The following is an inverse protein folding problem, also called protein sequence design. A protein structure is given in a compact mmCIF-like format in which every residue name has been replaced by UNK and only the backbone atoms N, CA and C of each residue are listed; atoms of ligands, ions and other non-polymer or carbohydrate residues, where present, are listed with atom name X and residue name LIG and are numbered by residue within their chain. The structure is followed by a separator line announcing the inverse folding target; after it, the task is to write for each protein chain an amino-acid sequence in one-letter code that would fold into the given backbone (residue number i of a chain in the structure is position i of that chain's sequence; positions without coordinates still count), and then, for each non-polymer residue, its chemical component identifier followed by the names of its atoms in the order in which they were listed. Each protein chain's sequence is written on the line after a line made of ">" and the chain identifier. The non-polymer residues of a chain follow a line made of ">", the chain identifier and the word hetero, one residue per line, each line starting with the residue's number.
data_IF_185080782396
#
_entry.id   IF_185080782396
#
_cell.length_a   1.000
_cell.length_b   1.000
_cell.length_c   1.000
_cell.angle_alpha   90.00
_cell.angle_beta   90.00
_cell.angle_gamma   90.00
#
_symmetry.space_group_name_H-M   'P 1'
#
loop_
_entity.id
_entity.type
_entity.pdbx_description
1 polymer ?
#
# COMPACT_ATOMS: atom_id res chain seq x y z
N UNK A 1 6.76 -0.92 -3.77
CA UNK A 1 7.76 -0.58 -2.96
C UNK A 1 7.55 1.12 -2.69
N UNK A 2 6.95 1.89 -1.76
CA UNK A 2 7.23 3.29 -2.25
C UNK A 2 8.64 3.46 -1.23
N UNK A 3 9.22 4.77 -1.95
CA UNK A 3 10.31 5.09 -1.73
C UNK A 3 10.07 6.95 -1.79
N UNK A 4 10.63 7.69 -1.07
CA UNK A 4 10.40 9.23 -1.18
C UNK A 4 11.99 9.83 -0.52
N UNK A 5 12.46 10.82 -1.16
CA UNK A 5 13.13 11.73 -0.63
C UNK A 5 13.94 12.98 -0.82
N UNK A 6 14.51 13.46 0.28
CA UNK A 6 14.46 15.02 -0.38
C UNK A 6 15.47 16.01 0.82
N UNK A 7 15.98 16.59 0.40
CA UNK A 7 16.81 17.82 1.20
C UNK A 7 16.31 18.44 1.70
N UNK A 8 15.50 19.34 1.16
CA UNK A 8 14.99 20.25 1.55
C UNK A 8 14.36 20.30 2.93
N UNK A 9 15.00 21.49 3.34
CA UNK A 9 14.98 21.53 5.16
C UNK A 9 13.48 21.22 6.04
N UNK A 10 13.86 20.89 7.10
CA UNK A 10 12.30 20.58 7.70
C UNK A 10 10.96 20.17 6.67
N UNK A 11 11.70 19.50 5.47
CA UNK A 11 10.06 18.94 4.90
C UNK A 11 9.41 17.62 5.34
N UNK A 12 8.39 17.62 5.14
CA UNK A 12 7.63 16.01 5.72
C UNK A 12 7.49 15.51 4.45
N UNK A 13 8.11 14.11 4.60
CA UNK A 13 8.02 13.03 3.47
C UNK A 13 7.56 11.90 4.24
N UNK A 14 6.40 10.75 3.54
CA UNK A 14 6.04 9.80 4.09
C UNK A 14 5.88 8.75 2.59
N UNK A 15 6.22 7.90 3.09
CA UNK A 15 6.59 6.84 1.88
C UNK A 15 5.12 5.42 2.74
N UNK A 16 4.16 5.08 1.97
CA UNK A 16 3.48 3.73 2.54
C UNK A 16 3.11 2.82 1.45
N UNK A 17 2.53 1.61 2.00
CA UNK A 17 2.16 0.39 1.45
C UNK A 17 1.19 -0.23 1.95
N UNK A 18 -0.67 -0.41 0.79
CA UNK A 18 -1.69 -0.55 1.33
C UNK A 18 -1.41 -2.30 0.66
N UNK A 19 -2.05 -2.74 1.62
CA UNK A 19 -2.75 -4.43 1.06
C UNK A 19 -4.12 -4.56 1.28
N UNK A 20 -4.83 -5.22 0.17
CA UNK A 20 -6.53 -5.66 0.50
C UNK A 20 -6.05 -6.90 -0.13
N UNK A 21 -6.84 -7.88 1.26
CA UNK A 21 -7.03 -9.19 0.90
C UNK A 21 -8.56 -9.61 0.44
N UNK A 22 -8.70 -10.61 -0.29
CA UNK A 22 -10.63 -10.98 -0.91
C UNK A 22 -10.65 -11.93 0.20
N UNK A 23 -11.95 -12.18 0.45
CA UNK A 23 -12.43 -13.22 1.22
C UNK A 23 -12.18 -14.85 0.73
N UNK A 24 -12.10 -15.30 -0.47
CA UNK A 24 -11.98 -16.26 -1.25
C UNK A 24 -10.33 -16.58 -1.42
N UNK A 25 -9.82 -17.39 -0.54
CA UNK A 25 -8.64 -17.68 -0.44
C UNK A 25 -7.76 -17.91 -1.82
N UNK A 26 -8.93 -18.43 -2.84
CA UNK A 26 -8.56 -18.90 -4.08
C UNK A 26 -8.17 -17.10 -5.06
N UNK A 27 -8.77 -16.15 -4.54
CA UNK A 27 -8.30 -14.91 -5.46
C UNK A 27 -6.88 -14.53 -5.12
N UNK A 28 -6.29 -13.62 -5.77
CA UNK A 28 -5.27 -12.96 -4.97
C UNK A 28 -5.67 -11.51 -4.30
N UNK A 29 -4.65 -10.64 -3.83
CA UNK A 29 -5.11 -9.76 -3.10
C UNK A 29 -4.10 -8.64 -4.07
N UNK A 30 -4.52 -7.18 -3.51
CA UNK A 30 -3.73 -6.23 -4.09
C UNK A 30 -2.58 -5.46 -3.39
N UNK A 31 -1.33 -5.01 -3.60
CA UNK A 31 -0.75 -4.26 -3.03
C UNK A 31 -0.69 -2.78 -3.53
N UNK A 32 -0.22 -1.79 -2.90
CA UNK A 32 -0.60 -0.82 -3.59
C UNK A 32 0.50 0.65 -2.86
N UNK A 33 0.85 1.47 -3.80
CA UNK A 33 2.19 1.94 -3.16
C UNK A 33 1.98 3.74 -2.85
N UNK A 34 2.44 4.41 -2.44
CA UNK A 34 2.07 5.91 -2.12
C UNK A 34 3.33 6.81 -1.47
N UNK A 35 3.68 7.59 -1.78
CA UNK A 35 4.57 8.44 -1.73
C UNK A 35 4.28 9.98 -1.32
N UNK A 36 4.44 10.82 -0.50
CA UNK A 36 3.92 12.16 -0.57
C UNK A 36 4.75 13.09 0.77
N UNK A 37 4.80 14.34 -0.07
CA UNK A 37 5.18 15.19 0.56
C UNK A 37 4.00 15.81 1.45
N UNK A 38 4.56 16.59 2.39
CA UNK A 38 3.70 17.76 3.25
C UNK A 38 2.07 16.70 3.81
N UNK A 39 2.43 15.27 3.43
CA UNK A 39 1.45 14.57 4.86
C UNK A 39 1.74 14.04 5.46
N UNK A 40 1.05 13.75 6.26
CA UNK A 40 0.76 13.25 8.08
C UNK A 40 1.17 11.68 7.41
N UNK A 41 1.76 10.84 8.54
CA UNK A 41 1.93 9.41 8.04
C UNK A 41 0.37 8.55 7.91
N UNK A 42 -0.35 9.28 8.82
CA UNK A 42 -1.66 8.60 8.80
C UNK A 42 -2.74 8.70 7.68
N UNK A 43 -2.24 9.61 6.94
CA UNK A 43 -2.90 10.08 5.63
C UNK A 43 -2.38 9.38 4.66
N UNK A 44 -1.23 9.30 4.20
CA UNK A 44 -0.52 8.57 3.58
C UNK A 44 -0.59 6.82 3.50
N UNK A 45 -0.93 6.59 5.01
CA UNK A 45 -0.95 4.73 5.06
C UNK A 45 -2.52 5.11 4.65
N UNK A 46 -3.62 5.38 5.02
CA UNK A 46 -4.98 5.32 5.05
C UNK A 46 -5.11 5.30 3.35
N UNK A 47 -4.66 6.61 2.65
CA UNK A 47 -4.58 6.64 0.98
C UNK A 47 -4.09 5.42 0.51
N UNK A 48 -3.23 4.79 0.92
CA UNK A 48 -2.27 3.62 0.02
C UNK A 48 -3.33 2.07 0.21
N UNK A 49 -3.84 2.27 1.47
CA UNK A 49 -4.52 1.20 1.80
C UNK A 49 -5.96 1.21 1.18
N UNK A 50 -7.03 2.17 1.07
CA UNK A 50 -7.96 2.23 0.13
C UNK A 50 -7.73 2.23 -1.19
N UNK A 51 -6.39 2.80 -1.74
CA UNK A 51 -5.88 2.51 -3.05
C UNK A 51 -5.98 1.06 -3.58
N UNK A 52 -5.88 -0.02 -2.05
CA UNK A 52 -5.07 -1.60 -2.63
C UNK A 52 -6.93 -1.91 -2.68
N UNK A 53 -7.53 -1.62 -1.56
CA UNK A 53 -8.96 -1.36 -1.66
C UNK A 53 -9.81 -1.65 -2.79
N UNK A 54 -9.81 -0.54 -3.12
CA UNK A 54 -10.45 -0.17 -4.48
C UNK A 54 -10.30 -1.19 -5.87
N UNK A 55 -8.99 -1.28 -5.93
CA UNK A 55 -8.35 -2.00 -6.95
C UNK A 55 -9.03 -3.33 -6.95
N UNK A 56 -9.05 -4.09 -5.45
CA UNK A 56 -9.83 -5.29 -5.29
C UNK A 56 -10.94 -5.11 -5.46
N UNK A 57 -11.64 -4.20 -4.96
CA UNK A 57 -13.22 -3.91 -5.35
C UNK A 57 -13.73 -3.63 -6.53
N UNK A 58 -12.41 -3.42 -7.11
CA UNK A 58 -12.95 -3.50 -9.00
C UNK A 58 -13.06 -4.61 -9.80
N UNK A 59 -12.18 -5.41 -9.32
CA UNK A 59 -11.86 -7.05 -9.89
C UNK A 59 -12.96 -7.77 -9.19
N UNK A 60 -13.77 -7.44 -8.22
CA UNK A 60 -14.63 -7.92 -7.59
C UNK A 60 -16.46 -7.32 -8.43
N UNK A 61 -16.13 -6.63 -9.22
CA UNK A 61 -17.85 -5.68 -9.63
C UNK A 61 -17.98 -5.23 -8.51
N UNK A 62 -17.49 -4.87 -7.24
CA UNK A 62 -18.37 -3.54 -6.66
C UNK A 62 -18.28 -2.21 -6.99
N UNK A 63 -19.08 -1.85 -7.04
CA UNK A 63 -19.16 -0.19 -8.02
C UNK A 63 -18.54 0.63 -6.87
N UNK A 64 -17.31 1.39 -7.85
CA UNK A 64 -16.30 2.08 -6.80
C UNK A 64 -17.25 3.81 -7.53
N UNK A 65 -17.66 4.89 -6.69
CA UNK A 65 -17.93 5.80 -6.64
C UNK A 65 -16.81 6.60 -5.94
N UNK A 66 -15.97 7.62 -6.71
CA UNK A 66 -14.78 8.36 -6.59
C UNK A 66 -15.34 9.69 -5.42
N UNK A 67 -16.93 10.01 -5.45
CA UNK A 67 -16.95 11.35 -5.03
C UNK A 67 -17.70 10.38 -3.54
N UNK A 68 -17.92 9.30 -3.38
CA UNK A 68 -18.06 8.91 -2.08
C UNK A 68 -17.23 9.27 -1.13
N UNK A 69 -17.59 9.57 -0.34
CA UNK A 69 -16.68 10.12 1.94
C UNK A 69 -15.31 8.55 2.09
N UNK A 70 -14.39 9.20 2.22
CA UNK A 70 -13.62 7.72 2.60
C UNK A 70 -14.22 6.32 3.60
N UNK A 71 -14.94 7.67 4.62
CA UNK A 71 -15.22 6.39 5.75
C UNK A 71 -16.46 5.19 4.91
N UNK A 72 -17.54 6.28 4.34
CA UNK A 72 -18.56 5.54 3.60
C UNK A 72 -18.10 4.23 2.63
N UNK A 73 -16.84 4.49 1.92
CA UNK A 73 -16.34 3.46 1.08
C UNK A 73 -15.82 2.50 1.95
N UNK A 74 -14.92 2.68 2.57
CA UNK A 74 -14.37 1.37 3.84
C UNK A 74 -15.35 0.67 4.47
N UNK A 75 -16.56 1.53 4.88
CA UNK A 75 -17.69 0.59 5.61
C UNK A 75 -18.57 -0.09 4.52
N UNK A 76 -18.52 0.34 3.10
CA UNK A 76 -19.14 -0.66 2.29
C UNK A 76 -18.68 -1.76 1.72
N UNK A 77 -16.96 -1.03 1.65
CA UNK A 77 -15.80 -2.67 1.52
C UNK A 77 -16.00 -3.92 2.53
N UNK A 78 -16.20 -3.22 3.83
CA UNK A 78 -16.39 -4.01 4.91
C UNK A 78 -17.61 -5.14 4.58
N UNK A 79 -18.78 -4.09 4.61
CA UNK A 79 -20.44 -4.69 4.46
C UNK A 79 -20.23 -5.52 3.43
N UNK A 80 -19.26 -5.73 2.42
CA UNK A 80 -19.38 -6.29 1.19
C UNK A 80 -19.48 -7.83 1.26
N UNK A 81 -18.53 -7.93 2.37
CA UNK A 81 -18.59 -9.63 2.73
C UNK A 81 -17.00 -10.45 1.94
N UNK A 82 -16.67 -9.69 0.68
CA UNK A 82 -15.90 -9.78 -0.46
C UNK A 82 -14.58 -9.74 -0.02
N UNK A 83 -14.41 -8.69 0.83
CA UNK A 83 -13.12 -7.85 1.29
C UNK A 83 -13.21 -8.36 3.07
N UNK A 84 -11.58 -9.61 3.20
CA UNK A 84 -11.72 -9.84 4.35
C UNK A 84 -10.86 -9.04 5.36
N UNK A 85 -10.00 -8.13 4.53
CA UNK A 85 -8.87 -7.52 5.64
C UNK A 85 -8.46 -6.57 4.57
N UNK A 86 -7.98 -5.41 4.95
CA UNK A 86 -6.94 -4.07 4.35
C UNK A 86 -6.35 -4.06 5.88
N UNK A 87 -5.09 -3.60 5.17
CA UNK A 87 -4.06 -2.64 5.99
C UNK A 87 -3.35 -1.89 5.46
N UNK A 88 -1.98 -1.34 5.88
CA UNK A 88 -1.39 -0.17 5.76
C UNK A 88 -0.28 -0.51 6.30
N UNK A 89 1.12 -0.53 5.54
CA UNK A 89 2.39 0.50 6.75
C UNK A 89 3.20 1.89 5.79
N UNK A 90 3.56 2.43 7.07
CA UNK A 90 4.11 3.76 6.72
C UNK A 90 5.15 4.03 7.85
N UNK A 91 6.32 4.37 6.68
CA UNK A 91 7.23 5.28 7.19
C UNK A 91 7.36 6.80 6.42
N UNK A 92 7.38 7.49 7.95
CA UNK A 92 6.99 8.87 7.75
C UNK A 92 8.19 9.68 8.36
N UNK A 93 9.15 10.82 7.78
CA UNK A 93 9.51 11.57 8.42
C UNK A 93 10.36 13.13 8.01
N UNK A 94 10.72 13.60 8.86
CA UNK A 94 11.22 15.25 8.33
C UNK A 94 12.23 15.44 8.28
N UNK A 95 12.60 15.68 7.07
CA UNK A 95 14.19 16.20 6.60
C UNK A 95 14.67 16.90 7.30
N UNK A 96 16.45 16.56 7.43
CA UNK A 96 17.02 17.23 8.64
C UNK A 96 17.37 19.15 8.18
N UNK A 97 17.26 19.78 9.04
CA UNK A 97 17.29 21.27 9.29
C UNK A 97 18.33 21.74 8.63
N UNK A 98 19.52 21.53 8.27
CA UNK A 98 20.30 21.62 7.81
C UNK A 98 20.44 20.39 6.11
N UNK A 99 19.48 20.41 5.74
CA UNK A 99 19.40 19.59 4.00
C UNK A 99 20.33 18.85 3.99
N UNK A 100 20.38 17.90 5.12
CA UNK A 100 21.15 16.21 4.99
C UNK A 100 20.19 15.51 4.24
N UNK A 101 20.73 14.60 3.17
CA UNK A 101 19.45 13.91 2.33
C UNK A 101 18.89 12.72 3.45
N UNK A 102 17.51 13.25 3.50
CA UNK A 102 16.52 12.31 3.82
C UNK A 102 15.63 11.44 3.15
N UNK A 103 15.47 9.97 3.52
CA UNK A 103 14.36 8.78 2.63
C UNK A 103 13.88 8.10 4.02
N UNK A 104 12.64 8.45 3.45
CA UNK A 104 11.78 6.88 3.50
C UNK A 104 11.34 5.76 3.04
N UNK A 105 11.03 4.88 3.28
CA UNK A 105 11.01 3.79 2.64
C UNK A 105 9.95 3.00 3.28
N UNK A 106 8.76 2.35 2.67
CA UNK A 106 7.86 1.29 2.52
C UNK A 106 7.84 0.50 2.05
N UNK A 107 7.49 -1.35 2.52
CA UNK A 107 8.21 -2.15 1.30
C UNK A 107 6.67 -3.62 1.75
N UNK A 108 6.32 -3.80 0.92
CA UNK A 108 5.95 -5.46 1.23
C UNK A 108 6.85 -6.17 0.27
N UNK A 109 7.00 -7.37 0.77
CA UNK A 109 8.50 -8.04 0.75
C UNK A 109 7.72 -10.10 0.57
N UNK A 110 7.54 -9.86 -0.66
CA UNK A 110 7.36 -11.91 -0.82
C UNK A 110 8.37 -12.55 -0.42
N UNK A 111 8.03 -13.76 0.42
CA UNK A 111 9.26 -14.29 0.97
C UNK A 111 8.67 -15.47 0.05
N UNK A 112 9.10 -16.25 -0.80
CA UNK A 112 8.60 -17.66 -1.59
C UNK A 112 9.32 -18.67 -0.85
N UNK A 113 8.38 -20.00 -0.71
CA UNK A 113 9.30 -21.08 -0.23
C UNK A 113 10.29 -21.35 -0.44
N UNK A 114 11.54 -22.28 -0.19
CA UNK A 114 12.43 -22.65 -1.17
C UNK A 114 11.84 -23.81 -2.38
N UNK A 115 11.07 -24.65 -1.58
CA UNK A 115 10.61 -25.21 -3.30
C UNK A 115 9.98 -24.66 -4.55
N UNK A 116 10.03 -23.53 -4.40
CA UNK A 116 9.46 -22.72 -5.68
C UNK A 116 11.02 -22.21 -6.68
N UNK A 117 12.28 -22.44 -5.49
CA UNK A 117 13.10 -21.60 -6.22
C UNK A 117 13.84 -22.74 -7.07
N UNK A 118 13.56 -23.81 -6.80
CA UNK A 118 14.37 -25.40 -7.96
C UNK A 118 13.90 -25.76 -9.10
N UNK A 119 13.33 -24.54 -9.84
CA UNK A 119 13.51 -25.56 -11.36
C UNK A 119 14.35 -24.21 -12.41
N UNK A 120 15.29 -24.08 -12.38
CA UNK A 120 15.99 -23.95 -14.00
C UNK A 120 17.79 -24.03 -13.65
N UNK A 121 18.09 -24.88 -14.07
CA UNK A 121 19.47 -25.40 -14.52
C UNK A 121 19.73 -26.22 -15.06
N UNK A 122 19.04 -26.31 -16.34
CA UNK A 122 18.99 -27.49 -17.82
C UNK A 122 20.28 -28.06 -17.38
N UNK A 123 19.93 -29.61 -17.51
CA UNK A 123 20.86 -30.42 -18.53
C UNK A 123 20.33 -30.55 -19.85
N UNK A 124 20.93 -29.93 -20.71
CA UNK A 124 21.08 -30.40 -21.91
C UNK A 124 22.56 -30.84 -22.63
#
# INVERSE_FOLDING_TARGET
>A
MARIATNEPNRQLSAAIGVALPADERQYGYLSEHHSYGQTGEKAGEYAEDLAASMLASTLGIKFDPDEAWDSRRQAFRLSGKIVRTSNIVQSARSDSKGKWTCAIAAAVLILPDSVLIHDNGNA
#
